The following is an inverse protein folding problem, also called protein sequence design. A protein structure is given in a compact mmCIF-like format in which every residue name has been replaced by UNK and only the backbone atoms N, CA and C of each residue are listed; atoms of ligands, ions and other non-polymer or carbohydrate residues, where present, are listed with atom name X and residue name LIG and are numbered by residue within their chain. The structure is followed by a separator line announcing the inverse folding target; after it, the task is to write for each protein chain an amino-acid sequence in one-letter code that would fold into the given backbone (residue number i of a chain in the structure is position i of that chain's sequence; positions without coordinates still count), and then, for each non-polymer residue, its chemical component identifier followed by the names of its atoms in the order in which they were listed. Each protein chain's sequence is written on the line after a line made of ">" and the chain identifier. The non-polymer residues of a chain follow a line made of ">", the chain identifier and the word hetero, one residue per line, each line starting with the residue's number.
data_IF_763070577407
#
_entry.id   IF_763070577407
#
_cell.length_a   1.000
_cell.length_b   1.000
_cell.length_c   1.000
_cell.angle_alpha   90.00
_cell.angle_beta   90.00
_cell.angle_gamma   90.00
#
_symmetry.space_group_name_H-M   'P 1'
#
loop_
_entity.id
_entity.type
_entity.pdbx_description
1 polymer ?
#
# COMPACT_ATOMS: atom_id res chain seq x y z
N UNK A 1 2.37 -5.40 16.11
CA UNK A 1 1.24 -4.94 15.76
C UNK A 1 1.57 -3.62 14.40
N UNK A 2 1.24 -4.15 13.16
CA UNK A 2 1.44 -2.99 12.40
C UNK A 2 -0.10 -1.74 11.56
N UNK A 3 0.04 -1.50 10.47
CA UNK A 3 -0.89 -0.47 10.08
C UNK A 3 -0.29 0.11 8.81
N UNK A 4 -1.44 0.29 7.93
CA UNK A 4 -0.75 0.73 6.19
C UNK A 4 -2.42 1.60 5.82
N UNK A 5 -2.33 2.19 4.83
CA UNK A 5 -2.94 2.69 4.07
C UNK A 5 -3.17 2.29 2.74
N UNK A 6 -4.36 1.75 2.35
CA UNK A 6 -5.12 1.31 0.98
C UNK A 6 -6.04 2.25 0.11
N UNK A 7 -5.20 3.10 -0.67
CA UNK A 7 -6.04 4.00 -1.70
C UNK A 7 -6.94 2.87 -2.27
N UNK A 8 -8.26 3.54 -2.44
CA UNK A 8 -8.67 3.35 -3.00
C UNK A 8 -9.53 3.93 -4.38
N UNK A 9 -10.55 3.88 -5.50
CA UNK A 9 -10.49 4.61 -6.66
C UNK A 9 -12.39 3.89 -7.00
N UNK A 10 -13.01 4.91 -7.60
CA UNK A 10 -14.02 4.76 -8.23
C UNK A 10 -13.56 4.91 -10.03
N UNK A 11 -13.67 3.99 -10.83
CA UNK A 11 -14.03 3.77 -12.30
C UNK A 11 -14.51 3.08 -13.12
N UNK A 12 -14.95 3.73 -13.82
CA UNK A 12 -16.24 3.17 -14.79
C UNK A 12 -17.40 2.28 -13.58
N UNK A 13 -17.85 3.06 -12.65
CA UNK A 13 -18.70 2.55 -12.10
C UNK A 13 -18.14 1.20 -11.34
N UNK A 14 -17.17 0.60 -10.69
CA UNK A 14 -16.25 -0.09 -10.21
C UNK A 14 -15.41 0.37 -8.80
N UNK A 15 -15.01 -0.34 -7.87
CA UNK A 15 -14.37 -0.32 -6.97
C UNK A 15 -12.97 -0.92 -6.96
N UNK A 16 -12.13 0.28 -7.51
CA UNK A 16 -10.55 -0.41 -7.38
C UNK A 16 -9.59 -0.20 -6.19
N UNK A 17 -8.59 -1.09 -5.90
CA UNK A 17 -7.74 -1.07 -4.79
C UNK A 17 -6.59 -0.50 -5.35
N UNK A 18 -5.77 -0.05 -4.56
CA UNK A 18 -4.09 0.66 -5.22
C UNK A 18 -3.37 -0.06 -4.22
N UNK A 19 -3.11 -1.82 -5.14
CA UNK A 19 -1.63 -2.14 -4.18
C UNK A 19 -0.17 -2.06 -4.63
N UNK A 20 0.50 -2.02 -3.37
CA UNK A 20 1.90 -1.75 -3.73
C UNK A 20 2.56 -3.16 -3.73
N UNK A 21 3.61 -3.83 -4.74
CA UNK A 21 4.32 -5.27 -4.82
C UNK A 21 5.96 -4.85 -3.96
N UNK A 22 5.76 -5.63 -2.79
CA UNK A 22 7.31 -5.60 -2.17
C UNK A 22 8.38 -5.90 -3.27
N UNK A 23 9.34 -4.57 -2.93
CA UNK A 23 10.47 -5.47 -3.95
C UNK A 23 11.01 -7.04 -4.20
N UNK A 24 10.64 -6.76 -5.68
CA UNK A 24 11.58 -8.54 -5.83
C UNK A 24 13.52 -8.34 -5.85
N UNK A 25 13.85 -7.03 -5.71
CA UNK A 25 15.44 -6.88 -5.37
C UNK A 25 15.88 -6.97 -4.32
N UNK A 26 14.85 -7.38 -3.14
CA UNK A 26 15.34 -7.67 -1.78
C UNK A 26 14.22 -9.18 -1.11
N UNK A 27 15.75 -9.62 -0.74
CA UNK A 27 14.91 -11.14 -0.26
C UNK A 27 14.24 -11.26 1.02
N UNK A 28 13.44 -11.99 0.74
CA UNK A 28 12.48 -12.07 2.25
C UNK A 28 11.07 -12.93 1.69
N UNK A 29 9.90 -13.26 2.75
CA UNK A 29 9.10 -14.17 2.72
C UNK A 29 8.00 -12.74 1.44
N UNK A 30 8.08 -11.72 1.94
CA UNK A 30 7.47 -10.70 1.22
C UNK A 30 7.62 -10.80 -0.27
N UNK A 31 9.14 -11.29 -0.81
CA UNK A 31 9.26 -10.40 -2.35
C UNK A 31 8.51 -10.96 -3.17
N UNK A 32 8.45 -9.73 -4.26
CA UNK A 32 7.22 -10.06 -5.24
C UNK A 32 5.78 -9.86 -4.75
N UNK A 33 5.45 -9.92 -3.44
CA UNK A 33 4.30 -9.60 -3.01
C UNK A 33 3.35 -8.84 -2.66
N UNK A 34 2.28 -8.68 -2.53
CA UNK A 34 0.95 -7.19 -2.84
C UNK A 34 0.62 -7.28 -1.19
N UNK A 35 0.43 -6.00 -0.94
CA UNK A 35 -0.29 -5.48 0.46
C UNK A 35 -0.62 -3.70 0.34
N UNK A 36 -1.12 -3.39 0.93
CA UNK A 36 -1.24 -1.87 1.26
C UNK A 36 0.20 -1.04 1.35
N UNK A 37 0.20 0.25 1.87
CA UNK A 37 1.54 1.01 1.83
C UNK A 37 1.57 1.18 3.33
N UNK A 38 2.37 0.07 3.99
CA UNK A 38 2.27 0.00 6.01
C UNK A 38 3.13 -1.22 6.29
N UNK A 39 3.46 -1.35 7.27
CA UNK A 39 4.94 -2.08 8.06
C UNK A 39 4.54 -1.91 9.43
N UNK A 40 5.39 -2.06 10.34
CA UNK A 40 5.45 -2.37 11.80
C UNK A 40 5.61 -1.15 12.53
N UNK A 41 4.82 -1.36 13.59
CA UNK A 41 4.63 -0.41 13.95
C UNK A 41 5.75 -0.09 15.24
N UNK A 42 6.73 1.19 15.36
CA UNK A 42 7.60 1.47 16.13
C UNK A 42 7.26 1.74 17.15
N UNK A 43 7.86 1.82 18.48
CA UNK A 43 8.04 2.14 19.65
C UNK A 43 7.38 3.65 19.99
N UNK A 44 6.00 3.47 20.69
CA UNK A 44 5.04 4.72 21.05
C UNK A 44 4.14 4.59 20.00
N UNK A 45 4.28 4.05 18.88
CA UNK A 45 3.31 4.47 17.96
C UNK A 45 1.86 4.06 18.40
N UNK A 46 0.69 4.58 17.69
CA UNK A 46 -0.37 4.09 17.11
C UNK A 46 -0.36 3.65 15.92
N UNK A 47 -1.58 2.68 15.60
CA UNK A 47 -1.93 2.45 14.23
C UNK A 47 -1.93 3.31 13.18
N UNK A 48 -2.92 4.82 13.69
CA UNK A 48 -2.65 5.94 12.94
C UNK A 48 -1.52 6.13 12.80
N UNK A 49 -0.41 6.23 13.52
CA UNK A 49 0.82 7.18 13.39
C UNK A 49 1.89 5.72 12.46
N UNK A 50 1.50 4.41 12.35
CA UNK A 50 2.43 4.06 11.41
C UNK A 50 1.79 3.82 10.61
N UNK A 51 0.42 4.35 10.40
CA UNK A 51 0.13 3.68 8.82
C UNK A 51 0.39 5.04 8.36
N UNK A 52 0.45 6.20 9.27
CA UNK A 52 1.24 7.90 8.32
C UNK A 52 2.05 7.35 8.07
N UNK A 53 3.04 6.74 8.26
CA UNK A 53 4.65 7.11 8.40
C UNK A 53 4.84 5.82 7.12
N UNK A 54 4.01 4.97 7.59
CA UNK A 54 4.59 4.06 6.31
C UNK A 54 4.45 4.29 4.88
N UNK A 55 2.92 4.70 4.79
CA UNK A 55 2.05 5.89 3.30
C UNK A 55 3.35 6.55 3.05
N UNK A 56 3.78 7.17 3.91
CA UNK A 56 4.61 8.40 3.25
C UNK A 56 6.12 7.65 3.03
N UNK A 57 6.65 6.93 3.83
CA UNK A 57 7.69 6.41 3.25
C UNK A 57 7.56 5.77 1.86
N UNK A 58 6.92 4.50 1.81
CA UNK A 58 6.61 3.90 0.52
C UNK A 58 5.65 4.53 -0.59
N UNK A 59 4.81 5.41 -0.79
CA UNK A 59 4.16 5.94 -1.68
C UNK A 59 5.23 6.77 -2.65
N UNK A 60 6.71 6.82 -2.24
CA UNK A 60 7.48 7.67 -3.15
C UNK A 60 6.69 8.74 -3.62
N UNK A 61 5.57 10.05 -2.49
CA UNK A 61 5.48 11.04 -2.69
C UNK A 61 4.05 10.81 -3.28
N UNK A 62 3.65 10.29 -3.89
CA UNK A 62 2.16 10.43 -4.53
C UNK A 62 1.00 10.22 -3.81
N UNK A 63 1.07 9.65 -2.34
CA UNK A 63 -0.24 10.58 -1.29
C UNK A 63 0.22 11.54 -0.35
N UNK A 64 1.19 12.50 -1.02
CA UNK A 64 1.81 14.00 -0.20
C UNK A 64 2.40 13.49 0.56
N UNK A 65 2.61 14.24 1.56
CA UNK A 65 3.10 14.80 2.75
C UNK A 65 2.06 13.82 4.13
N UNK A 66 3.33 13.60 4.87
CA UNK A 66 2.49 13.10 6.22
C UNK A 66 1.09 13.91 6.59
N UNK A 67 1.04 15.24 6.59
CA UNK A 67 -0.23 16.32 6.82
C UNK A 67 -1.53 15.50 6.03
N UNK A 68 -0.79 15.45 4.53
CA UNK A 68 -1.92 15.00 3.21
C UNK A 68 -2.53 13.86 3.11
N UNK A 69 -1.46 12.81 3.79
CA UNK A 69 -1.93 11.61 4.29
C UNK A 69 -3.38 11.79 5.61
N UNK A 70 -2.96 12.24 6.85
CA UNK A 70 -3.64 12.61 7.61
C UNK A 70 -4.99 12.99 7.33
N UNK A 71 -4.97 13.87 5.95
CA UNK A 71 -6.41 14.25 5.42
C UNK A 71 -7.17 13.31 4.84
N UNK A 72 -6.21 12.76 3.94
CA UNK A 72 -6.64 11.52 3.79
C UNK A 72 -7.47 10.59 4.50
N UNK A 73 -6.99 10.38 5.67
CA UNK A 73 -7.41 9.36 6.66
C UNK A 73 -8.97 10.25 7.16
N UNK A 74 -8.50 11.63 7.24
CA UNK A 74 -9.73 12.02 8.48
C UNK A 74 -10.68 12.12 7.55
N UNK A 75 -10.83 12.46 6.14
CA UNK A 75 -11.96 13.49 5.48
C UNK A 75 -12.03 12.96 4.02
N UNK A 76 -11.71 11.92 3.85
CA UNK A 76 -11.40 10.75 2.78
C UNK A 76 -11.59 9.17 3.28
N UNK A 77 -11.75 8.69 4.58
CA UNK A 77 -11.76 7.13 4.54
C UNK A 77 -13.20 6.39 4.72
N UNK A 78 -13.26 5.20 3.61
CA UNK A 78 -14.00 4.91 3.27
C UNK A 78 -13.93 3.44 4.42
N UNK A 79 -13.04 2.70 4.43
CA UNK A 79 -13.23 2.75 6.15
C UNK A 79 -11.75 2.05 6.51
N UNK A 80 -11.97 1.46 7.58
CA UNK A 80 -10.78 0.60 8.81
C UNK A 80 -10.99 -0.85 9.08
N UNK A 81 -10.37 -1.53 8.47
CA UNK A 81 -9.91 -3.19 8.56
C UNK A 81 -9.82 -3.61 9.68
N UNK A 82 -9.69 -4.25 10.67
CA UNK A 82 -8.75 -4.50 11.22
C UNK A 82 -8.74 -6.14 11.76
N UNK A 83 -7.34 -6.62 11.86
CA UNK A 83 -7.44 -7.77 12.46
C UNK A 83 -6.66 -7.60 14.16
N UNK A 84 -6.22 -9.30 14.30
CA UNK A 84 -5.40 -8.59 15.88
C UNK A 84 -4.54 -7.84 16.16
N UNK A 85 -3.30 -8.13 15.14
CA UNK A 85 -2.27 -7.60 14.31
C UNK A 85 -1.89 -6.62 13.49
N UNK A 86 -3.08 -6.29 12.56
CA UNK A 86 -2.87 -5.18 11.45
C UNK A 86 -3.78 -4.12 11.21
N UNK A 87 -3.84 -3.18 11.20
CA UNK A 87 -5.13 -1.94 10.71
C UNK A 87 -4.66 -1.35 9.28
N UNK A 88 -6.01 -1.73 8.19
CA UNK A 88 -5.61 -1.04 7.34
C UNK A 88 -6.72 0.03 7.11
N UNK A 89 -6.25 1.60 6.57
CA UNK A 89 -7.42 2.69 6.45
C UNK A 89 -7.86 2.56 5.02
N UNK A 90 -8.53 2.75 4.95
CA UNK A 90 -8.86 2.78 3.46
C UNK A 90 -9.55 3.91 2.83
N UNK A 91 -8.71 4.47 2.04
CA UNK A 91 -8.98 5.95 1.49
C UNK A 91 -9.14 6.06 0.08
N UNK A 92 -10.35 7.09 -0.16
CA UNK A 92 -10.29 7.07 -1.37
C UNK A 92 -9.43 8.49 -2.05
N UNK A 93 -9.14 7.98 -3.13
CA UNK A 93 -8.50 8.88 -4.03
C UNK A 93 -8.81 9.07 -5.58
N UNK A 94 -8.33 9.90 -6.49
CA UNK A 94 -8.64 9.75 -8.11
C UNK A 94 -8.32 8.59 -8.57
N UNK A 95 -8.97 7.92 -9.10
CA UNK A 95 -8.39 7.07 -9.90
C UNK A 95 -7.33 7.65 -10.74
N UNK A 96 -5.91 7.38 -11.55
CA UNK A 96 -5.18 7.48 -12.31
C UNK A 96 -4.52 6.20 -12.41
N UNK A 97 -4.76 5.99 -14.11
CA UNK A 97 -4.14 5.02 -14.78
C UNK A 97 -2.87 5.12 -15.20
N UNK A 98 -1.83 5.71 -14.94
CA UNK A 98 -0.56 6.33 -15.29
C UNK A 98 0.19 5.83 -14.16
N UNK A 99 -0.14 5.99 -12.85
CA UNK A 99 0.24 6.28 -11.63
C UNK A 99 1.28 5.02 -11.28
N UNK A 100 0.57 3.22 -11.91
CA UNK A 100 1.23 2.53 -11.54
C UNK A 100 2.67 2.64 -12.66
N UNK A 101 2.69 3.08 -13.78
CA UNK A 101 4.02 3.23 -14.40
C UNK A 101 5.06 4.11 -14.37
N UNK A 102 4.36 5.44 -13.62
CA UNK A 102 5.32 6.64 -13.23
C UNK A 102 5.90 6.19 -12.29
N UNK A 103 5.44 5.46 -11.28
CA UNK A 103 6.22 5.03 -10.54
C UNK A 103 7.00 3.96 -10.32
N UNK A 104 6.95 2.87 -11.10
CA UNK A 104 7.58 1.49 -11.48
C UNK A 104 8.96 2.54 -12.57
N UNK A 105 8.76 3.65 -13.28
CA UNK A 105 9.12 4.36 -13.95
C UNK A 105 10.75 4.78 -13.06
N UNK A 106 9.93 5.40 -12.03
CA UNK A 106 10.97 5.99 -10.77
C UNK A 106 11.52 4.96 -10.36
N UNK A 107 10.97 4.41 -9.75
CA UNK A 107 11.29 3.24 -8.90
C UNK A 107 12.96 2.22 -9.61
N UNK A 108 12.85 2.43 -11.28
CA UNK A 108 13.62 2.06 -12.15
C UNK A 108 15.16 2.96 -12.49
N UNK A 109 14.79 3.76 -12.22
CA UNK A 109 15.37 5.36 -12.53
C UNK A 109 16.43 5.00 -11.47
N UNK A 110 15.95 4.96 -9.91
CA UNK A 110 16.90 5.01 -9.08
C UNK A 110 17.77 3.57 -8.85
N UNK A 111 16.62 2.16 -9.29
CA UNK A 111 17.72 1.32 -9.04
C UNK A 111 19.01 1.21 -10.35
N UNK A 112 18.83 2.26 -11.28
CA UNK A 112 19.67 2.28 -12.43
C UNK A 112 20.73 3.30 -11.91
N UNK A 113 20.53 4.20 -11.16
CA UNK A 113 21.56 5.40 -11.09
C UNK A 113 22.19 5.58 -9.43
N UNK A 114 21.57 5.17 -8.75
CA UNK A 114 21.25 4.77 -7.23
C UNK A 114 20.76 3.75 -6.34
N UNK A 115 21.54 2.64 -6.98
CA UNK A 115 21.13 1.36 -6.89
C UNK A 115 21.03 0.99 -4.86
N UNK A 116 22.15 1.62 -4.58
CA UNK A 116 22.08 1.75 -3.06
C UNK A 116 21.16 2.24 -2.19
N UNK A 117 20.30 3.32 -2.99
CA UNK A 117 19.12 4.01 -2.26
C UNK A 117 18.05 2.45 -1.87
N UNK A 118 18.22 1.92 -2.77
CA UNK A 118 17.23 0.16 -2.72
C UNK A 118 17.20 -0.70 -1.71
N UNK A 119 18.65 -0.46 -1.06
CA UNK A 119 19.15 -1.75 -0.39
C UNK A 119 19.34 -0.91 1.26
N UNK A 120 19.03 -0.16 1.32
CA UNK A 120 19.03 1.08 3.22
C UNK A 120 18.45 0.36 3.72
N UNK A 121 17.13 -0.14 3.75
CA UNK A 121 16.07 -0.72 4.84
C UNK A 121 15.80 0.47 5.64
N UNK A 122 15.22 1.80 5.29
CA UNK A 122 14.98 2.64 5.31
C UNK A 122 13.32 3.23 5.22
N UNK A 123 12.94 2.44 4.59
CA UNK A 123 11.24 2.50 4.45
C UNK A 123 11.00 2.93 2.89
N UNK A 124 12.21 3.53 2.28
CA UNK A 124 12.01 3.98 0.79
C UNK A 124 12.57 3.04 0.01
N UNK A 125 11.83 2.67 -1.14
CA UNK A 125 11.91 2.14 -2.28
C UNK A 125 12.05 0.33 -1.92
N UNK A 126 11.21 0.36 -0.72
CA UNK A 126 10.68 -0.90 -0.45
C UNK A 126 9.49 -1.54 -1.56
N UNK A 127 8.97 -0.52 -2.05
CA UNK A 127 8.12 -0.73 -3.69
C UNK A 127 8.31 -0.78 -4.36
N UNK A 128 8.30 -1.88 -6.09
CA UNK A 128 9.06 -1.96 -6.73
C UNK A 128 7.96 -1.18 -8.20
N UNK A 129 6.78 -1.65 -7.50
CA UNK A 129 5.35 -1.60 -8.56
C UNK A 129 3.41 -1.68 -7.79
N UNK A 130 3.21 -0.76 -8.70
CA UNK A 130 1.83 -0.41 -8.27
C UNK A 130 0.95 -1.64 -9.09
N UNK A 131 -0.29 -1.86 -8.23
CA UNK A 131 -1.50 -2.66 -9.19
C UNK A 131 -2.61 -1.56 -8.90
N UNK A 132 -3.12 -1.17 -9.87
CA UNK A 132 -4.73 -1.39 -9.51
C UNK A 132 -5.83 -2.74 -9.64
N UNK A 133 -6.16 -2.97 -8.70
CA UNK A 133 -7.11 -4.10 -8.60
C UNK A 133 -8.45 -4.30 -8.44
N UNK A 134 -9.47 -4.19 -9.34
CA UNK A 134 -10.66 -4.06 -8.82
C UNK A 134 -11.46 -5.02 -7.50
N UNK A 135 -12.26 -4.88 -7.30
CA UNK A 135 -13.22 -5.73 -5.94
C UNK A 135 -12.81 -7.28 -6.40
N UNK A 136 -13.77 -7.08 -7.56
CA UNK A 136 -14.25 -8.41 -8.23
C UNK A 136 -13.05 -9.37 -8.40
N UNK A 137 -12.00 -8.78 -9.03
CA UNK A 137 -10.23 -9.64 -8.73
C UNK A 137 -10.00 -10.03 -7.72
N UNK A 138 -10.27 -9.63 -6.71
CA UNK A 138 -9.17 -9.96 -5.71
C UNK A 138 -9.51 -11.36 -4.94
N UNK A 139 -10.52 -12.03 -4.89
CA UNK A 139 -10.51 -13.54 -4.43
C UNK A 139 -9.51 -14.49 -5.93
N UNK A 140 -9.64 -13.82 -6.83
CA UNK A 140 -8.96 -14.66 -8.33
C UNK A 140 -7.39 -14.46 -8.04
N UNK A 141 -7.36 -13.04 -6.92
CA UNK A 141 -6.01 -12.58 -6.79
C UNK A 141 -5.01 -13.34 -5.72
N UNK A 142 -5.49 -14.05 -5.00
CA UNK A 142 -5.33 -13.87 -3.37
C UNK A 142 -3.82 -14.51 -3.20
N UNK A 143 -3.06 -15.65 -4.34
CA UNK A 143 -2.01 -15.96 -4.31
C UNK A 143 -0.77 -15.15 -4.69
N UNK A 144 -1.45 -13.46 -5.05
CA UNK A 144 -0.50 -12.37 -5.02
C UNK A 144 -0.18 -11.72 -3.90
N UNK A 145 -1.29 -11.55 -2.23
CA UNK A 145 -0.86 -10.99 -1.17
C UNK A 145 0.26 -11.91 -0.64
N UNK A 146 0.45 -10.61 0.28
CA UNK A 146 1.60 -11.18 1.24
C UNK A 146 0.70 -12.23 2.32
N UNK A 147 0.86 -13.40 3.08
CA UNK A 147 0.45 -14.41 3.57
C UNK A 147 -0.45 -13.85 4.73
N UNK A 148 0.29 -13.10 4.98
CA UNK A 148 -0.07 -12.25 6.44
C UNK A 148 -1.46 -11.25 5.99
N UNK A 149 -1.35 -10.52 5.17
CA UNK A 149 -1.97 -9.85 4.22
C UNK A 149 -3.63 -10.61 3.86
N UNK A 150 -3.67 -11.41 3.42
CA UNK A 150 -4.86 -12.36 3.24
C UNK A 150 -5.99 -12.63 3.76
N UNK A 151 -5.70 -12.34 5.39
CA UNK A 151 -6.49 -11.92 6.11
C UNK A 151 -7.36 -10.48 5.70
N UNK A 152 -6.87 -9.64 5.94
CA UNK A 152 -6.92 -8.20 5.18
C UNK A 152 -7.77 -8.05 4.37
N UNK A 153 -7.09 -9.12 3.05
CA UNK A 153 -7.92 -9.01 1.56
C UNK A 153 -9.53 -9.62 2.13
N UNK A 154 -9.60 -10.64 2.65
CA UNK A 154 -10.84 -11.06 2.57
C UNK A 154 -11.91 -10.53 3.89
N UNK A 155 -11.20 -9.61 4.46
CA UNK A 155 -12.35 -8.87 4.90
C UNK A 155 -12.72 -7.79 4.18
N UNK A 156 -11.49 -6.96 3.22
CA UNK A 156 -11.76 -5.92 2.13
C UNK A 156 -12.96 -6.27 1.28
N UNK A 157 -13.01 -7.88 0.82
CA UNK A 157 -14.00 -8.33 -0.02
C UNK A 157 -15.36 -8.48 1.08
N UNK A 158 -15.30 -8.89 1.95
CA UNK A 158 -16.47 -8.98 2.77
C UNK A 158 -16.81 -7.52 3.29
N UNK A 159 -16.56 -6.36 3.31
CA UNK A 159 -16.99 -4.75 4.02
C UNK A 159 -17.37 -4.89 2.55
N UNK A 160 -17.20 -4.39 1.51
CA UNK A 160 -17.40 -4.07 0.17
C UNK A 160 -18.28 -4.82 -0.86
N UNK A 161 -18.73 -6.05 -0.89
CA UNK A 161 -19.59 -6.71 -1.65
C UNK A 161 -21.19 -6.58 -0.94
#
# INVERSE_FOLDING_TARGET
>A
MGAGVLPMAWYKGKRYFLFSRETIDMKGDGSGKLSDFGGSKERNETPYATAVREAHEESSGFLGSKTDIKKLIRYHKEARISTKTYTTYIVEISYDRELPRDFQKDYRYVKKHNPELIYKHNGLYEKDKLIWLPLHKLKSNMRKFRPWYKSIVKLIIKEFN
#
